data_IF_893608030728
#
_entry.id   IF_893608030728
#
_cell.length_a   1.000
_cell.length_b   1.000
_cell.length_c   1.000
_cell.angle_alpha   90.00
_cell.angle_beta   90.00
_cell.angle_gamma   90.00
#
_symmetry.space_group_name_H-M   'P 1'
#
loop_
_entity.id
_entity.type
_entity.pdbx_description
1 polymer ?
#
# COMPACT_ATOMS: atom_id res chain seq x y z
N UNK A 1 -5.61 17.39 -1.36
CA UNK A 1 -6.72 17.24 -1.02
C UNK A 1 -8.06 17.29 -0.28
N UNK A 2 -7.41 18.23 1.11
CA UNK A 2 -7.99 19.03 1.66
C UNK A 2 -8.84 20.16 0.92
N UNK A 3 -8.16 21.04 0.07
CA UNK A 3 -9.43 21.65 -0.84
C UNK A 3 -10.02 21.29 -1.57
N UNK A 4 -10.01 19.80 -2.01
CA UNK A 4 -10.61 19.33 -3.13
C UNK A 4 -11.89 19.25 -2.44
N UNK A 5 -11.67 18.69 -1.10
CA UNK A 5 -12.75 17.64 -0.24
C UNK A 5 -13.33 18.90 -0.02
N UNK A 6 -13.35 20.07 0.43
CA UNK A 6 -13.67 21.26 0.84
C UNK A 6 -14.67 21.89 -0.05
N UNK A 7 -14.09 21.77 -1.51
CA UNK A 7 -14.88 22.02 -2.76
C UNK A 7 -16.07 21.06 -3.30
N UNK A 8 -16.12 19.55 -2.25
CA UNK A 8 -17.48 18.90 -2.94
C UNK A 8 -16.83 17.81 -4.08
N UNK A 9 -15.80 17.29 -3.79
CA UNK A 9 -15.47 16.42 -4.60
C UNK A 9 -16.69 15.22 -4.09
N UNK A 10 -16.91 14.55 -4.70
CA UNK A 10 -17.26 12.62 -4.34
C UNK A 10 -16.44 11.72 -3.80
N UNK A 11 -14.89 11.95 -4.29
CA UNK A 11 -14.28 10.66 -3.99
C UNK A 11 -12.86 11.01 -4.14
N UNK A 12 -12.07 10.96 -2.98
CA UNK A 12 -10.68 11.02 -3.26
C UNK A 12 -9.83 9.93 -3.27
N UNK A 13 -8.92 9.81 -4.10
CA UNK A 13 -8.07 8.49 -3.94
C UNK A 13 -6.63 9.14 -4.02
N UNK A 14 -6.03 9.33 -2.46
CA UNK A 14 -4.34 9.37 -2.22
C UNK A 14 -3.57 8.50 -2.68
N UNK A 15 -2.27 8.25 -3.25
CA UNK A 15 -1.61 7.06 -3.11
C UNK A 15 -0.45 6.85 -2.26
N UNK A 16 -0.63 6.06 -1.47
CA UNK A 16 -0.05 5.50 -0.53
C UNK A 16 1.75 5.72 -1.00
N UNK A 17 2.01 5.76 -1.42
CA UNK A 17 3.50 5.62 -2.58
C UNK A 17 3.98 6.97 -2.56
N UNK A 18 3.22 7.92 -2.83
CA UNK A 18 3.70 9.54 -2.70
C UNK A 18 3.02 10.37 -1.65
N UNK A 19 2.81 9.51 -0.95
CA UNK A 19 2.76 10.55 0.78
C UNK A 19 3.64 10.89 1.32
N UNK A 20 4.10 12.18 1.70
CA UNK A 20 5.54 11.83 2.37
C UNK A 20 5.62 11.61 3.77
N UNK A 21 4.06 11.69 4.18
CA UNK A 21 3.85 11.74 5.66
C UNK A 21 3.19 9.95 5.49
N UNK A 22 2.78 9.72 6.77
CA UNK A 22 1.45 8.19 6.33
C UNK A 22 0.62 9.35 7.15
N UNK A 23 0.98 9.68 8.32
CA UNK A 23 0.34 10.69 8.78
C UNK A 23 -0.87 11.42 8.13
N UNK A 24 -0.60 11.92 7.31
CA UNK A 24 -1.47 12.59 6.28
C UNK A 24 -2.26 11.80 5.02
N UNK A 25 -1.72 10.53 5.32
CA UNK A 25 -2.86 9.66 4.72
C UNK A 25 -4.15 9.36 5.38
N UNK A 26 -3.74 9.43 6.84
CA UNK A 26 -4.81 9.24 8.12
C UNK A 26 -5.83 10.35 8.05
N UNK A 27 -5.34 11.23 7.83
CA UNK A 27 -5.91 12.43 8.11
C UNK A 27 -6.77 12.64 7.00
N UNK A 28 -6.44 12.85 5.66
CA UNK A 28 -7.35 12.91 4.46
C UNK A 28 -8.04 11.97 4.80
N UNK A 29 -8.03 10.54 4.91
CA UNK A 29 -9.68 9.89 4.97
C UNK A 29 -10.30 10.35 6.18
N UNK A 30 -9.70 10.75 7.24
CA UNK A 30 -10.62 11.27 8.71
C UNK A 30 -11.32 12.59 8.38
N UNK A 31 -10.96 13.68 7.43
CA UNK A 31 -11.20 14.68 6.93
C UNK A 31 -12.29 14.02 5.39
N UNK A 32 -12.34 12.81 4.66
CA UNK A 32 -13.16 12.58 4.17
C UNK A 32 -14.49 11.81 4.79
N UNK A 33 -14.59 10.84 5.79
CA UNK A 33 -15.11 10.53 6.17
C UNK A 33 -16.26 11.64 7.08
N UNK A 34 -15.25 12.63 7.68
CA UNK A 34 -15.74 13.78 8.44
C UNK A 34 -17.45 14.64 7.14
N UNK A 35 -16.88 14.98 6.03
CA UNK A 35 -17.67 15.65 4.86
C UNK A 35 -18.44 14.37 3.99
N UNK A 36 -18.24 13.35 4.52
CA UNK A 36 -18.97 12.42 3.51
C UNK A 36 -18.81 12.23 2.16
N UNK A 37 -17.10 12.25 1.86
CA UNK A 37 -16.51 12.00 0.65
C UNK A 37 -16.02 10.45 0.39
N UNK A 38 -16.17 9.73 -0.60
CA UNK A 38 -15.31 8.46 -0.58
C UNK A 38 -13.69 8.16 -0.64
N UNK A 39 -13.99 7.87 -0.04
CA UNK A 39 -12.37 7.29 -0.10
C UNK A 39 -11.45 5.78 -0.27
N UNK A 40 -10.43 5.89 -1.36
CA UNK A 40 -9.87 4.92 -1.94
C UNK A 40 -8.73 5.25 -1.68
N UNK A 41 -7.62 4.17 -0.90
CA UNK A 41 -5.85 4.52 -1.26
C UNK A 41 -5.64 3.61 -2.32
N UNK A 42 -4.87 4.73 -2.93
CA UNK A 42 -3.72 3.73 -4.09
C UNK A 42 -2.34 3.34 -4.45
N UNK A 43 -1.90 2.89 -5.37
CA UNK A 43 -0.53 3.29 -4.81
C UNK A 43 0.19 1.28 -5.19
N UNK A 44 1.10 1.26 -4.26
CA UNK A 44 1.28 -0.45 -3.83
C UNK A 44 0.59 -1.37 -3.39
N UNK A 45 0.12 -2.38 -3.87
CA UNK A 45 -0.36 -3.16 -3.10
C UNK A 45 0.04 -3.62 -1.47
N UNK A 46 0.60 -3.59 -1.92
CA UNK A 46 1.37 -4.14 0.25
C UNK A 46 1.46 -3.16 1.12
N UNK A 47 1.97 -1.71 0.56
CA UNK A 47 1.31 -0.98 1.73
C UNK A 47 -0.10 -0.44 1.32
N UNK A 48 -0.91 -0.25 0.38
CA UNK A 48 -2.09 -0.08 0.99
C UNK A 48 -2.82 -1.28 1.76
N UNK A 49 -2.13 -2.80 1.90
CA UNK A 49 -3.25 -3.22 2.44
C UNK A 49 -3.26 -3.06 3.65
N UNK A 50 -2.29 -2.87 4.11
CA UNK A 50 -1.85 -2.46 5.94
C UNK A 50 -2.68 -1.06 6.37
N UNK A 51 -2.60 -0.44 5.37
CA UNK A 51 -3.01 1.04 5.69
C UNK A 51 -4.91 0.06 5.69
N UNK A 52 -4.90 -0.67 4.66
CA UNK A 52 -6.54 -1.09 4.82
C UNK A 52 -7.43 -1.76 5.92
N UNK A 53 -6.29 -2.01 6.42
CA UNK A 53 -6.88 -2.64 8.36
C UNK A 53 -6.71 -1.57 9.25
N UNK A 54 -6.98 -0.21 8.55
CA UNK A 54 -7.80 0.95 9.38
C UNK A 54 -8.52 1.27 8.61
N UNK A 55 -9.07 0.86 7.82
CA UNK A 55 -10.09 1.68 6.96
C UNK A 55 -11.58 0.86 7.53
N UNK A 56 -12.41 1.74 6.67
CA UNK A 56 -14.12 1.42 7.36
C UNK A 56 -14.86 0.12 6.05
N UNK A 57 -15.42 -0.40 6.19
CA UNK A 57 -16.00 -1.60 5.01
C UNK A 57 -16.63 -0.81 4.01
N UNK A 58 -16.73 0.03 3.78
CA UNK A 58 -16.89 1.14 2.48
C UNK A 58 -15.59 2.10 1.82
N UNK A 59 -14.70 1.97 2.80
CA UNK A 59 -13.22 2.40 2.14
C UNK A 59 -13.04 1.16 1.05
N UNK A 60 -12.32 2.18 0.52
CA UNK A 60 -11.56 0.59 -0.53
C UNK A 60 -10.20 0.83 -0.57
N UNK A 61 -9.45 -0.46 -1.37
CA UNK A 61 -7.24 -0.05 -1.42
C UNK A 61 -7.58 -0.31 -3.21
N UNK A 62 -6.63 0.33 -3.78
CA UNK A 62 -6.74 0.04 -5.41
C UNK A 62 -6.08 -1.36 -5.56
N UNK A 63 -6.03 -2.18 -6.43
CA UNK A 63 -5.69 -3.49 -7.14
C UNK A 63 -4.86 -3.22 -8.53
N UNK A 64 -3.90 -2.90 -8.59
CA UNK A 64 -3.51 -2.77 -10.06
C UNK A 64 -3.02 -4.48 -10.55
N UNK A 65 -4.24 -5.08 -10.90
CA UNK A 65 -3.70 -6.47 -11.30
C UNK A 65 -2.52 -7.32 -12.48
N UNK A 66 -2.66 -5.96 -13.35
CA UNK A 66 -1.21 -6.31 -14.22
C UNK A 66 -0.10 -5.63 -13.53
N UNK A 67 -0.30 -5.16 -12.78
CA UNK A 67 1.63 -4.52 -12.10
C UNK A 67 1.40 -5.20 -11.22
N UNK A 68 0.61 -5.18 -10.06
CA UNK A 68 1.08 -6.34 -8.49
C UNK A 68 1.49 -7.69 -8.79
N UNK A 69 0.52 -8.45 -9.97
CA UNK A 69 0.77 -10.28 -10.30
C UNK A 69 2.09 -10.21 -10.16
N UNK A 70 2.88 -9.91 -11.58
CA UNK A 70 3.84 -9.49 -11.27
C UNK A 70 5.24 -9.46 -10.56
N UNK A 71 5.07 -8.16 -9.52
CA UNK A 71 6.20 -8.15 -8.69
C UNK A 71 5.89 -9.20 -7.53
N UNK A 72 4.47 -9.51 -7.07
CA UNK A 72 4.19 -10.36 -5.88
C UNK A 72 4.42 -11.67 -6.49
N UNK A 73 4.99 -12.33 -7.83
CA UNK A 73 5.62 -13.44 -7.69
C UNK A 73 7.05 -13.05 -7.15
N UNK A 74 7.64 -12.18 -6.83
CA UNK A 74 9.19 -11.75 -6.45
C UNK A 74 9.33 -11.32 -4.91
N UNK A 75 8.01 -11.00 -4.58
CA UNK A 75 8.16 -10.85 -3.13
C UNK A 75 7.73 -11.70 -1.98
N UNK A 76 8.44 -11.81 -1.16
CA UNK A 76 8.05 -12.75 0.51
C UNK A 76 6.98 -11.82 1.01
N UNK A 77 6.13 -12.33 1.51
CA UNK A 77 4.97 -12.36 2.41
C UNK A 77 3.95 -11.44 1.71
N UNK A 78 2.82 -11.97 0.66
CA UNK A 78 2.02 -11.07 0.20
C UNK A 78 0.66 -11.12 1.34
N UNK A 79 -0.17 -10.01 1.34
CA UNK A 79 -1.42 -10.10 1.25
C UNK A 79 -2.48 -11.59 0.58
N UNK A 80 -3.00 -12.35 1.44
CA UNK A 80 -3.61 -13.29 0.83
C UNK A 80 -5.05 -12.59 0.32
N UNK A 81 -5.44 -12.76 -0.81
CA UNK A 81 -6.54 -12.19 -1.50
C UNK A 81 -7.69 -12.75 -1.38
N UNK A 82 -8.65 -12.77 -0.80
CA UNK A 82 -9.99 -13.93 -0.64
C UNK A 82 -11.04 -12.92 -1.20
N UNK A 83 -12.07 -13.64 -1.29
CA UNK A 83 -13.22 -12.93 -2.07
C UNK A 83 -13.24 -11.57 -2.00
N UNK A 84 -12.29 -11.02 -2.44
CA UNK A 84 -12.37 -9.62 -3.05
C UNK A 84 -11.69 -8.55 -1.99
N UNK A 85 -11.21 -9.43 -0.85
CA UNK A 85 -10.77 -8.55 0.41
C UNK A 85 -8.95 -9.47 0.43
N UNK A 86 -8.30 -8.27 1.05
CA UNK A 86 -7.08 -8.43 0.97
C UNK A 86 -6.84 -8.94 2.34
N UNK A 87 -6.26 -10.07 3.14
CA UNK A 87 -5.86 -10.22 4.48
C UNK A 87 -4.37 -10.01 4.79
N UNK A 88 -3.98 -9.32 5.58
CA UNK A 88 -2.36 -9.08 6.13
C UNK A 88 -2.35 -10.03 6.93
N UNK A 89 -0.97 -10.43 7.07
CA UNK A 89 -0.25 -11.15 8.17
C UNK A 89 -0.27 -10.49 9.06
N UNK A 90 -0.73 -10.67 10.61
CA UNK A 90 -0.40 -9.88 11.75
C UNK A 90 0.35 -9.83 12.18
N UNK A 91 1.21 -10.87 12.00
CA UNK A 91 2.31 -11.58 13.45
C UNK A 91 3.68 -10.84 12.51
N UNK A 92 3.32 -10.09 11.01
CA UNK A 92 4.89 -9.32 10.91
C UNK A 92 4.83 -8.14 11.02
N UNK A 93 5.75 -7.71 12.03
CA UNK A 93 6.07 -6.41 12.09
C UNK A 93 6.43 -5.50 11.22
N UNK A 94 5.81 -4.13 10.77
CA UNK A 94 6.19 -3.19 9.86
C UNK A 94 5.93 -3.29 8.29
N UNK A 95 6.12 -2.67 7.80
CA UNK A 95 6.49 -3.24 6.03
C UNK A 95 6.59 -4.85 5.36
N UNK A 96 6.10 -5.97 5.81
CA UNK A 96 6.53 -7.29 5.72
C UNK A 96 6.93 -6.79 4.17
N UNK A 97 6.75 -6.18 2.96
CA UNK A 97 7.26 -6.22 1.94
C UNK A 97 8.60 -6.51 1.35
N UNK A 98 9.16 -7.76 1.35
CA UNK A 98 10.21 -7.78 1.09
C UNK A 98 10.44 -8.60 -0.01
N UNK A 99 11.42 -8.05 -1.12
CA UNK A 99 11.87 -9.11 -2.36
C UNK A 99 12.53 -10.12 -2.20
N UNK A 100 11.90 -11.28 -3.07
CA UNK A 100 12.88 -12.46 -2.91
C UNK A 100 13.95 -12.42 -3.81
N UNK A 101 15.07 -12.23 -3.15
CA UNK A 101 16.50 -12.07 -3.73
C UNK A 101 17.06 -13.44 -4.29
N UNK A 102 16.92 -14.21 -3.63
CA UNK A 102 17.21 -15.58 -4.49
C UNK A 102 16.30 -16.23 -5.85
N UNK A 103 14.85 -16.09 -5.67
CA UNK A 103 14.25 -16.13 -6.98
C UNK A 103 14.69 -15.11 -8.14
N UNK A 104 14.83 -14.12 -7.82
CA UNK A 104 15.59 -12.57 -8.99
C UNK A 104 16.66 -13.34 -9.44
N UNK A 105 17.58 -13.19 -8.46
CA UNK A 105 18.70 -13.98 -9.10
C UNK A 105 18.35 -15.16 -9.71
N UNK A 106 17.76 -16.23 -9.76
CA UNK A 106 17.99 -17.66 -9.98
C UNK A 106 16.80 -17.07 -11.27
N UNK A 107 16.06 -16.93 -11.44
CA UNK A 107 15.14 -16.36 -12.74
C UNK A 107 15.67 -14.94 -13.83
N UNK A 108 17.41 -14.79 -13.43
CA UNK A 108 18.35 -13.40 -13.94
C UNK A 108 17.51 -12.24 -13.86
N UNK A 109 16.56 -11.58 -13.80
CA UNK A 109 16.29 -10.76 -12.97
C UNK A 109 16.68 -9.86 -12.06
N UNK A 110 18.04 -9.67 -11.52
CA UNK A 110 18.66 -9.01 -11.08
C UNK A 110 19.97 -8.85 -11.71
N UNK A 111 19.79 -7.26 -11.81
CA UNK A 111 20.94 -6.38 -12.68
C UNK A 111 22.12 -6.37 -11.39
N UNK A 112 21.67 -5.71 -10.44
CA UNK A 112 22.96 -5.62 -9.41
C UNK A 112 22.36 -5.72 -8.07
N UNK A 113 22.97 -5.17 -7.08
CA UNK A 113 22.82 -5.44 -5.97
C UNK A 113 23.81 -4.56 -5.01
N UNK A 114 23.45 -3.72 -4.45
CA UNK A 114 23.69 -2.78 -3.19
C UNK A 114 23.17 -2.64 -1.82
N UNK A 115 24.18 -3.07 -0.59
CA UNK A 115 23.18 -3.60 1.00
C UNK A 115 24.24 -2.11 1.58
N UNK A 116 23.74 -1.62 1.62
CA UNK A 116 24.11 -0.40 2.84
C UNK A 116 23.48 -0.22 4.09
N UNK A 117 24.72 -0.72 4.96
CA UNK A 117 24.48 -0.26 6.09
C UNK A 117 24.21 0.72 7.16
N UNK A 118 23.03 1.61 8.11
CA UNK A 118 23.65 2.70 8.45
C UNK A 118 24.80 2.30 9.44
N UNK A 119 25.32 3.49 9.66
CA UNK A 119 27.00 3.34 10.01
C UNK A 119 26.95 3.73 11.69
N UNK A 120 25.54 4.22 12.15
CA UNK A 120 25.14 3.99 13.49
C UNK A 120 23.87 3.89 14.14
N UNK A 121 23.41 2.96 14.71
CA UNK A 121 22.40 2.55 14.98
C UNK A 121 22.62 1.77 16.43
#
# INVERSE_FOLDING_TARGET
>A
YETYIEKGVDHVQPSVGRMTRMDDLIRIRDLAREKGVKFTSGGRIYLNAIFGCLYNEDEWIEYHEPISRPVGAYTLFQPEEKNGRFYCQPDLPGNPQRLDIAKLEKDGLMESREIYYPKNW
#
